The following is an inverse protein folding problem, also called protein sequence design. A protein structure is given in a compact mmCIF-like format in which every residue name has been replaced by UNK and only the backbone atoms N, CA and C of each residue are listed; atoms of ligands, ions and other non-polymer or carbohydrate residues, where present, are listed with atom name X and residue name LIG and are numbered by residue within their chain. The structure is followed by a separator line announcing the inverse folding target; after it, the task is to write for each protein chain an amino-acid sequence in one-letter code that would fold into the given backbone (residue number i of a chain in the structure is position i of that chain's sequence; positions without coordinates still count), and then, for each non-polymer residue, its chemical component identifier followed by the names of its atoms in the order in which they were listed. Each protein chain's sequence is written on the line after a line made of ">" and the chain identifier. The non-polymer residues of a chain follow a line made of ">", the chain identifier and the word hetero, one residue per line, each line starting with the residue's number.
data_IF_466336318172
#
_entry.id   IF_466336318172
#
_cell.length_a   1.000
_cell.length_b   1.000
_cell.length_c   1.000
_cell.angle_alpha   90.00
_cell.angle_beta   90.00
_cell.angle_gamma   90.00
#
_symmetry.space_group_name_H-M   'P 1'
#
loop_
_entity.id
_entity.type
_entity.pdbx_description
1 polymer ?
#
# COMPACT_ATOMS: atom_id res chain seq x y z
N UNK A 1 -18.17 1.09 27.00
CA UNK A 1 -16.90 1.85 26.37
C UNK A 1 -16.57 3.39 26.74
N UNK A 2 -16.30 3.90 27.63
CA UNK A 2 -16.07 5.31 27.85
C UNK A 2 -15.67 5.93 26.40
N UNK A 3 -16.67 7.29 25.91
CA UNK A 3 -15.94 7.93 24.73
C UNK A 3 -14.50 8.63 25.23
N UNK A 4 -13.61 8.45 24.06
CA UNK A 4 -12.21 8.76 23.60
C UNK A 4 -12.41 10.43 23.85
N UNK A 5 -11.82 10.94 24.32
CA UNK A 5 -11.66 12.51 23.82
C UNK A 5 -11.11 12.66 22.73
N UNK A 6 -11.12 13.55 22.24
CA UNK A 6 -10.93 13.43 20.57
C UNK A 6 -10.25 15.20 20.52
N UNK A 7 -9.16 15.53 21.01
CA UNK A 7 -8.68 16.89 20.90
C UNK A 7 -8.42 16.96 19.38
N UNK A 8 -8.93 18.24 19.28
CA UNK A 8 -8.36 19.63 17.76
C UNK A 8 -8.61 18.66 16.21
N UNK A 9 -9.76 17.39 16.60
CA UNK A 9 -9.79 17.02 15.03
C UNK A 9 -10.90 17.56 13.90
N UNK A 10 -11.76 18.00 14.70
CA UNK A 10 -12.65 19.42 13.81
C UNK A 10 -13.54 20.12 14.97
N UNK A 11 -12.89 21.80 14.73
CA UNK A 11 -14.01 22.03 15.26
C UNK A 11 -14.77 22.80 14.18
N UNK A 12 -15.77 23.76 14.37
CA UNK A 12 -16.32 24.29 13.71
C UNK A 12 -15.35 26.06 13.13
N UNK A 13 -15.11 25.63 11.77
CA UNK A 13 -14.79 26.45 10.64
C UNK A 13 -13.17 26.11 10.74
N UNK A 14 -12.53 24.84 11.29
CA UNK A 14 -11.20 24.33 9.77
C UNK A 14 -11.67 23.94 8.46
N UNK A 15 -10.78 24.21 8.01
CA UNK A 15 -10.85 23.91 6.69
C UNK A 15 -10.90 22.19 6.64
N UNK A 16 -11.65 21.32 5.81
CA UNK A 16 -11.59 20.17 5.39
C UNK A 16 -12.82 19.46 6.48
N UNK A 17 -13.36 19.77 7.29
CA UNK A 17 -14.20 19.34 8.62
C UNK A 17 -15.47 19.47 7.74
N UNK A 18 -16.13 18.60 7.85
CA UNK A 18 -17.46 19.08 7.61
C UNK A 18 -18.78 18.37 8.72
N UNK A 19 -19.98 18.70 8.96
CA UNK A 19 -20.91 18.59 9.93
C UNK A 19 -21.18 16.70 9.50
N UNK A 20 -21.11 15.97 8.32
CA UNK A 20 -20.81 14.44 8.64
C UNK A 20 -19.92 14.01 8.53
N UNK A 21 -18.62 14.54 8.92
CA UNK A 21 -16.94 14.03 9.47
C UNK A 21 -17.54 13.40 10.89
N UNK A 22 -17.23 12.35 11.17
CA UNK A 22 -17.87 11.70 12.43
C UNK A 22 -16.68 12.22 13.67
N UNK A 23 -16.05 13.02 13.41
CA UNK A 23 -14.75 13.76 14.58
C UNK A 23 -15.41 15.09 14.86
N UNK A 24 -16.77 15.04 14.11
CA UNK A 24 -17.88 16.38 14.26
C UNK A 24 -18.61 16.32 15.18
N UNK A 25 -18.17 16.50 16.93
CA UNK A 25 -18.82 15.88 17.95
C UNK A 25 -19.17 17.58 18.82
N UNK A 26 -20.35 18.06 19.19
CA UNK A 26 -20.04 19.07 20.27
C UNK A 26 -19.46 18.75 21.60
N UNK A 27 -19.39 17.73 21.94
CA UNK A 27 -18.49 17.28 23.18
C UNK A 27 -17.12 16.57 22.98
N UNK A 28 -16.38 16.78 21.66
CA UNK A 28 -15.22 16.80 20.89
C UNK A 28 -15.14 15.06 21.51
N UNK A 29 -16.21 14.48 21.52
CA UNK A 29 -15.98 13.14 21.54
C UNK A 29 -16.64 11.97 20.46
N UNK A 30 -16.12 11.14 20.01
CA UNK A 30 -16.56 10.25 19.08
C UNK A 30 -16.95 9.02 19.63
N UNK A 31 -17.68 8.30 19.54
CA UNK A 31 -17.76 6.66 19.33
C UNK A 31 -16.96 5.71 18.27
N UNK A 32 -16.26 5.10 18.90
CA UNK A 32 -15.40 4.23 17.66
C UNK A 32 -15.98 2.62 18.22
N UNK A 33 -17.07 2.35 18.47
CA UNK A 33 -17.78 0.98 18.69
C UNK A 33 -18.27 0.78 17.42
N UNK A 34 -17.47 -0.52 17.01
CA UNK A 34 -18.21 -1.16 16.06
C UNK A 34 -17.38 -0.65 14.27
N UNK A 35 -16.84 0.52 14.65
CA UNK A 35 -15.47 0.52 13.45
C UNK A 35 -14.70 0.18 12.88
N UNK A 36 -14.49 0.21 11.79
CA UNK A 36 -12.92 -0.52 11.16
C UNK A 36 -11.78 -0.16 12.19
N UNK A 37 -10.73 -1.18 12.10
CA UNK A 37 -9.60 -1.14 12.81
C UNK A 37 -8.33 -0.17 12.14
N UNK A 38 -8.19 0.89 12.24
CA UNK A 38 -7.27 2.10 12.21
C UNK A 38 -6.23 0.96 11.27
N UNK A 39 -5.81 1.28 10.34
CA UNK A 39 -4.53 0.72 9.68
C UNK A 39 -4.91 -0.69 8.66
N UNK A 40 -5.88 -1.44 9.37
CA UNK A 40 -6.49 -2.69 9.12
C UNK A 40 -7.53 -2.63 7.65
N UNK A 41 -6.96 -3.03 6.31
CA UNK A 41 -8.43 -3.34 5.54
C UNK A 41 -9.01 -4.04 5.93
N UNK A 42 -10.33 -4.51 5.04
CA UNK A 42 -11.31 -5.66 5.09
C UNK A 42 -10.79 -7.16 4.19
N UNK A 43 -9.85 -6.59 2.85
CA UNK A 43 -9.61 -7.53 2.52
C UNK A 43 -8.05 -6.92 2.08
N UNK A 44 -7.64 -7.87 2.12
CA UNK A 44 -5.73 -8.38 1.86
C UNK A 44 -5.70 -9.41 1.01
N UNK A 45 -5.21 -9.25 -0.24
CA UNK A 45 -4.76 -10.63 -0.70
C UNK A 45 -3.09 -10.38 -1.71
N UNK A 46 -2.24 -11.88 -1.77
CA UNK A 46 -1.36 -11.95 -2.95
C UNK A 46 -1.28 -13.25 -3.30
N UNK A 47 -1.64 -13.18 -4.80
CA UNK A 47 -1.75 -14.56 -5.59
C UNK A 47 0.18 -14.36 -6.32
N UNK A 48 0.64 -15.66 -6.10
CA UNK A 48 1.56 -15.75 -6.84
C UNK A 48 1.67 -17.14 -7.78
N UNK A 49 1.96 -16.57 -8.73
CA UNK A 49 2.16 -17.94 -10.22
C UNK A 49 3.76 -18.33 -10.54
N UNK A 50 4.20 -19.14 -10.20
CA UNK A 50 6.01 -19.59 -10.67
C UNK A 50 5.54 -20.74 -11.93
N UNK A 51 6.13 -20.69 -13.12
CA UNK A 51 6.11 -21.85 -14.15
C UNK A 51 7.31 -21.75 -14.56
N UNK A 52 7.85 -22.66 -14.36
CA UNK A 52 9.07 -23.29 -14.77
C UNK A 52 8.95 -23.95 -16.54
N UNK A 53 10.17 -23.67 -17.42
CA UNK A 53 10.32 -24.20 -18.16
C UNK A 53 11.72 -24.48 -18.69
N UNK A 54 11.85 -25.77 -19.39
CA UNK A 54 12.94 -26.33 -19.74
C UNK A 54 13.52 -26.25 -21.25
N UNK A 55 14.52 -25.37 -21.20
CA UNK A 55 15.24 -25.23 -22.55
C UNK A 55 16.47 -25.56 -22.98
N UNK A 56 16.44 -25.67 -24.49
CA UNK A 56 18.17 -26.35 -24.72
C UNK A 56 19.20 -25.15 -23.90
N UNK A 57 18.87 -24.20 -23.63
CA UNK A 57 19.91 -23.72 -23.45
C UNK A 57 20.14 -23.60 -21.23
N UNK A 58 19.23 -24.50 -21.05
CA UNK A 58 18.74 -24.36 -19.89
C UNK A 58 17.74 -23.62 -19.32
N UNK A 59 17.24 -24.22 -17.94
CA UNK A 59 15.61 -23.78 -17.30
C UNK A 59 15.56 -21.97 -17.07
N UNK A 60 14.17 -21.77 -17.49
CA UNK A 60 13.54 -20.52 -17.46
C UNK A 60 12.49 -20.52 -16.66
N UNK A 61 12.49 -19.77 -15.72
CA UNK A 61 11.76 -19.68 -14.38
C UNK A 61 10.72 -17.76 -14.49
N UNK A 62 9.20 -17.89 -14.85
CA UNK A 62 8.52 -17.16 -14.98
C UNK A 62 7.70 -16.75 -13.32
N UNK A 63 7.59 -15.99 -12.63
CA UNK A 63 7.54 -15.44 -11.36
C UNK A 63 6.61 -14.40 -11.59
N UNK A 64 5.12 -14.48 -11.56
CA UNK A 64 4.06 -13.09 -11.48
C UNK A 64 3.27 -13.37 -10.18
N UNK A 65 3.64 -11.96 -9.57
CA UNK A 65 3.03 -11.65 -8.66
C UNK A 65 1.85 -10.47 -8.28
N UNK A 66 0.75 -10.57 -7.68
CA UNK A 66 -0.59 -9.87 -7.84
C UNK A 66 -0.52 -9.62 -6.48
N UNK A 67 -0.43 -8.11 -5.78
CA UNK A 67 -0.97 -8.26 -4.65
C UNK A 67 -2.00 -7.39 -4.45
N UNK A 68 -3.06 -7.11 -3.78
CA UNK A 68 -4.00 -6.20 -3.68
C UNK A 68 -4.36 -5.78 -2.60
N UNK A 69 -4.76 -4.49 -2.01
CA UNK A 69 -4.78 -4.29 -0.22
C UNK A 69 -6.06 -3.18 -0.95
N UNK A 70 -7.36 -3.29 -0.13
CA UNK A 70 -8.78 -3.04 0.31
C UNK A 70 -8.17 -1.43 0.52
N UNK A 71 -9.39 -0.59 0.57
CA UNK A 71 -9.22 0.42 1.31
C UNK A 71 -9.04 0.77 3.00
N UNK A 72 -8.52 1.54 3.62
CA UNK A 72 -8.90 1.73 5.11
C UNK A 72 -8.40 2.49 5.44
N UNK A 73 -9.04 3.45 6.87
CA UNK A 73 -8.54 4.37 7.97
C UNK A 73 -7.52 4.53 7.90
N UNK A 74 -6.20 5.68 7.33
CA UNK A 74 -5.07 5.57 8.69
C UNK A 74 -5.08 6.84 9.89
N UNK A 75 -6.12 6.76 10.11
CA UNK A 75 -7.15 7.32 11.83
C UNK A 75 -7.92 6.37 12.05
N UNK A 76 -8.06 6.28 13.82
CA UNK A 76 -9.16 5.70 14.54
C UNK A 76 -10.08 5.99 14.19
N UNK A 77 -10.13 7.71 14.07
CA UNK A 77 -11.56 8.55 13.62
C UNK A 77 -11.71 8.41 12.16
N UNK A 78 -12.56 8.14 11.71
CA UNK A 78 -13.05 7.47 10.24
C UNK A 78 -13.29 8.37 9.26
N UNK A 79 -12.36 9.57 9.09
CA UNK A 79 -12.30 10.77 8.20
C UNK A 79 -12.11 10.14 7.10
N UNK A 80 -13.01 10.70 6.19
CA UNK A 80 -12.83 10.48 4.71
C UNK A 80 -11.25 11.21 4.53
N UNK A 81 -11.19 11.84 4.84
CA UNK A 81 -9.63 12.84 4.55
C UNK A 81 -8.74 11.60 5.04
N UNK A 82 -8.74 10.95 6.06
CA UNK A 82 -8.12 9.88 6.26
C UNK A 82 -7.91 8.19 6.08
N UNK A 83 -8.88 8.22 4.54
CA UNK A 83 -9.12 7.37 3.94
C UNK A 83 -7.98 6.51 2.88
N UNK A 84 -7.27 5.67 2.90
CA UNK A 84 -6.45 5.53 1.64
C UNK A 84 -7.22 4.35 1.11
N UNK A 85 -7.38 4.80 -0.32
CA UNK A 85 -7.93 3.76 -1.23
C UNK A 85 -7.07 2.86 -1.24
N UNK A 86 -8.00 1.97 -2.49
CA UNK A 86 -7.45 0.64 -2.42
C UNK A 86 -6.61 0.27 -3.56
N UNK A 87 -5.41 -0.50 -3.37
CA UNK A 87 -4.35 -0.47 -4.43
C UNK A 87 -4.18 -1.69 -4.38
N UNK A 88 -3.59 -1.53 -6.05
CA UNK A 88 -3.05 -3.07 -6.69
C UNK A 88 -1.47 -3.18 -6.86
N UNK A 89 -0.70 -4.18 -7.08
CA UNK A 89 0.71 -4.12 -7.55
C UNK A 89 0.83 -5.76 -7.73
N UNK A 90 1.13 -5.39 -9.43
CA UNK A 90 1.70 -6.67 -9.83
C UNK A 90 3.39 -6.54 -10.53
N UNK A 91 4.04 -7.99 -10.06
CA UNK A 91 5.36 -7.43 -10.50
C UNK A 91 5.27 -8.71 -11.33
N UNK A 92 6.57 -8.80 -12.20
CA UNK A 92 7.02 -9.81 -12.91
C UNK A 92 8.45 -10.22 -12.92
N UNK A 93 9.10 -11.35 -12.94
CA UNK A 93 10.47 -11.68 -12.95
C UNK A 93 10.28 -13.10 -13.94
N UNK A 94 11.58 -13.15 -14.48
CA UNK A 94 12.05 -14.32 -15.62
C UNK A 94 13.37 -14.21 -15.33
N UNK A 95 14.15 -15.30 -14.80
CA UNK A 95 15.22 -15.63 -14.47
C UNK A 95 15.34 -17.12 -15.46
N UNK A 96 16.26 -16.85 -15.76
CA UNK A 96 17.69 -17.92 -16.82
C UNK A 96 18.95 -18.49 -16.51
N UNK A 97 19.02 -19.78 -16.13
CA UNK A 97 19.92 -20.04 -15.71
C UNK A 97 20.92 -21.06 -17.12
N UNK A 98 22.09 -20.70 -16.88
CA UNK A 98 22.74 -21.67 -17.82
C UNK A 98 22.66 -22.91 -17.76
N UNK A 99 22.94 -24.13 -18.50
CA UNK A 99 23.61 -25.62 -18.33
C UNK A 99 24.45 -25.72 -17.19
N UNK A 100 25.61 -25.29 -17.50
CA UNK A 100 26.74 -25.14 -16.62
C UNK A 100 26.51 -24.34 -15.18
N UNK A 101 25.77 -23.36 -15.03
CA UNK A 101 25.40 -22.79 -13.91
C UNK A 101 26.16 -21.51 -13.44
N UNK A 102 26.94 -21.58 -14.22
CA UNK A 102 27.78 -20.44 -14.74
C UNK A 102 26.87 -18.85 -14.79
N UNK A 103 26.64 -19.01 -15.60
CA UNK A 103 25.76 -17.76 -16.01
C UNK A 103 23.94 -17.86 -15.45
N UNK A 104 23.43 -16.42 -15.43
CA UNK A 104 22.08 -16.53 -14.84
C UNK A 104 21.89 -15.16 -15.41
N UNK A 105 20.78 -14.92 -15.70
CA UNK A 105 20.07 -14.06 -15.98
C UNK A 105 18.87 -13.50 -15.42
N UNK A 106 18.80 -12.09 -14.78
CA UNK A 106 17.19 -12.11 -14.36
C UNK A 106 16.61 -10.83 -14.37
N UNK A 107 15.90 -11.07 -15.45
CA UNK A 107 14.84 -9.83 -15.75
C UNK A 107 13.56 -9.52 -14.98
N UNK A 108 13.26 -8.39 -14.45
CA UNK A 108 11.85 -7.69 -13.85
C UNK A 108 11.75 -6.62 -14.03
N UNK A 109 10.12 -6.67 -13.93
CA UNK A 109 9.59 -5.43 -13.60
C UNK A 109 8.97 -5.71 -12.43
N UNK A 110 9.16 -4.68 -11.76
CA UNK A 110 8.10 -3.97 -10.19
C UNK A 110 7.05 -2.91 -11.19
N UNK A 111 5.71 -3.09 -10.21
CA UNK A 111 4.75 -1.91 -10.72
C UNK A 111 4.51 -2.46 -12.12
N UNK A 112 3.73 -3.04 -12.40
CA UNK A 112 3.75 -3.67 -13.98
C UNK A 112 2.86 -2.62 -15.05
N UNK A 113 2.12 -2.59 -14.36
CA UNK A 113 0.77 -1.26 -14.37
C UNK A 113 0.70 -0.10 -14.06
N UNK A 114 1.78 0.54 -13.87
CA UNK A 114 1.89 1.64 -13.05
C UNK A 114 1.41 2.50 -12.16
N UNK A 115 0.91 1.31 -10.97
CA UNK A 115 -0.26 2.34 -10.18
C UNK A 115 0.45 3.23 -9.55
N UNK A 116 -0.26 4.06 -9.50
CA UNK A 116 0.28 4.97 -8.26
C UNK A 116 -0.19 6.08 -7.22
N UNK A 117 -1.08 4.76 -6.65
CA UNK A 117 -1.39 4.81 -5.58
C UNK A 117 -0.23 5.19 -4.22
N UNK A 118 -0.96 5.44 -2.96
CA UNK A 118 0.22 5.68 -1.60
C UNK A 118 -0.68 4.64 -1.26
N UNK A 119 0.72 4.33 -0.27
CA UNK A 119 0.29 2.84 0.60
C UNK A 119 0.79 3.54 1.72
N UNK A 120 0.49 4.82 2.03
CA UNK A 120 0.53 5.14 4.02
C UNK A 120 0.07 6.80 3.70
N UNK A 121 -0.69 7.39 4.92
CA UNK A 121 -1.16 8.58 4.90
C UNK A 121 -0.75 8.66 6.70
N UNK A 122 -0.33 9.77 6.81
CA UNK A 122 0.21 10.64 7.90
C UNK A 122 -0.59 11.69 8.00
N UNK A 123 -1.52 12.21 9.27
CA UNK A 123 -1.81 13.12 9.56
C UNK A 123 -1.28 13.84 10.92
N UNK A 124 -0.72 14.90 11.04
CA UNK A 124 -0.09 15.67 12.00
C UNK A 124 -1.24 16.44 12.90
N UNK A 125 -0.82 16.81 13.83
CA UNK A 125 -1.79 16.95 14.89
C UNK A 125 -1.42 18.80 15.07
N UNK A 126 -2.36 19.38 15.90
CA UNK A 126 -2.50 21.15 15.69
C UNK A 126 -1.37 21.82 15.80
N UNK A 127 -0.14 21.68 16.20
CA UNK A 127 0.87 22.39 16.43
C UNK A 127 1.86 22.04 14.51
N UNK A 128 1.45 21.03 14.34
CA UNK A 128 1.76 21.09 12.42
C UNK A 128 0.43 21.24 11.58
N UNK A 129 -0.46 22.19 12.08
CA UNK A 129 -1.44 22.38 11.37
C UNK A 129 -2.25 21.45 10.41
N UNK A 130 -2.09 20.50 11.35
CA UNK A 130 -2.62 19.14 10.32
C UNK A 130 -2.20 18.90 9.36
N UNK A 131 -0.61 18.96 8.85
CA UNK A 131 -0.30 18.48 8.01
C UNK A 131 -0.53 17.42 7.60
N UNK A 132 -0.55 16.98 5.96
CA UNK A 132 -0.38 15.56 5.91
C UNK A 132 0.45 15.10 4.63
N UNK A 133 1.09 14.10 5.24
CA UNK A 133 2.32 13.12 4.45
C UNK A 133 1.85 11.77 3.84
N UNK A 134 2.09 11.97 2.68
CA UNK A 134 1.87 10.48 2.02
C UNK A 134 3.12 9.76 1.54
N UNK A 135 3.16 8.66 1.69
CA UNK A 135 4.21 7.61 0.73
C UNK A 135 3.69 6.91 -0.26
N UNK A 136 3.97 7.59 -1.68
CA UNK A 136 3.49 6.94 -2.85
C UNK A 136 4.17 5.34 -2.98
N UNK A 137 3.53 4.69 -3.42
CA UNK A 137 3.35 3.21 -3.88
C UNK A 137 4.75 3.31 -5.08
N UNK A 138 5.75 2.92 -5.17
CA UNK A 138 7.22 2.88 -6.11
C UNK A 138 6.75 3.33 -7.57
N UNK A 139 7.23 4.17 -8.51
CA UNK A 139 6.94 3.81 -10.00
C UNK A 139 7.01 2.73 -10.54
N UNK A 140 6.91 2.07 -11.57
CA UNK A 140 7.22 1.29 -12.01
C UNK A 140 8.71 1.50 -12.64
N UNK A 141 9.49 0.06 -12.19
CA UNK A 141 10.54 0.13 -12.38
C UNK A 141 11.36 -1.58 -12.97
N UNK A 142 12.10 -1.61 -14.07
CA UNK A 142 12.28 -2.18 -14.59
C UNK A 142 14.05 -2.38 -14.72
N UNK A 143 14.34 -3.48 -14.69
CA UNK A 143 15.56 -4.06 -14.84
C UNK A 143 16.43 -5.16 -15.27
N UNK A 144 17.35 -5.39 -15.29
CA UNK A 144 18.20 -6.73 -15.68
C UNK A 144 19.54 -6.89 -15.12
N UNK A 145 19.30 -8.28 -14.57
CA UNK A 145 21.04 -8.70 -13.46
C UNK A 145 21.32 -9.56 -14.31
N UNK A 146 22.84 -9.48 -14.74
CA UNK A 146 23.51 -10.49 -15.20
C UNK A 146 24.56 -11.09 -13.93
N UNK A 147 24.69 -12.44 -13.69
CA UNK A 147 25.88 -13.01 -12.57
C UNK A 147 26.29 -14.05 -13.77
N UNK A 148 28.00 -14.14 -13.38
CA UNK A 148 28.90 -14.95 -13.80
C UNK A 148 29.46 -15.37 -12.85
N UNK A 149 29.83 -16.51 -12.57
CA UNK A 149 30.90 -17.34 -11.81
C UNK A 149 31.69 -17.82 -12.38
N UNK A 150 32.69 -17.74 -11.75
CA UNK A 150 34.16 -18.22 -12.16
C UNK A 150 34.58 -19.10 -12.19
#
# INVERSE_FOLDING_TARGET
>A
MNPVPVYGLCTQGYIGCTVDDPSFAEDYTVNLKGGPLKGIPEIKHTVRVTYEMDSPLGPLWWLLSHSYTGDFSASGVQRELDRIESRETTNLNVSWYSQDGQTSVRAYISNLFDNDNYYALSTGDHETNYRKTVTALPPRVMGVDLRYRF
#
